data_IF_780760783554
#
_entry.id   IF_780760783554
#
_cell.length_a   1.000
_cell.length_b   1.000
_cell.length_c   1.000
_cell.angle_alpha   90.00
_cell.angle_beta   90.00
_cell.angle_gamma   90.00
#
_symmetry.space_group_name_H-M   'P 1'
#
loop_
_entity.id
_entity.type
_entity.pdbx_description
1 polymer ?
#
# COMPACT_ATOMS: atom_id res chain seq x y z
N UNK A 1 -11.90 -15.34 13.74
CA UNK A 1 -10.94 -14.87 12.48
C UNK A 1 -9.77 -14.19 12.52
N UNK A 2 -8.46 -14.95 11.55
CA UNK A 2 -7.46 -14.05 11.57
C UNK A 2 -7.56 -12.92 10.53
N UNK A 3 -7.30 -12.44 11.01
CA UNK A 3 -6.45 -10.36 10.67
C UNK A 3 -5.48 -10.89 9.54
N UNK A 4 -6.06 -10.36 8.18
CA UNK A 4 -4.57 -10.33 7.51
C UNK A 4 -4.59 -8.69 6.70
N UNK A 5 -3.24 -8.40 6.88
CA UNK A 5 -2.67 -7.80 6.13
C UNK A 5 -2.01 -7.48 5.02
N UNK A 6 -2.28 -6.46 3.93
CA UNK A 6 -1.78 -6.90 2.69
C UNK A 6 -1.12 -5.55 2.39
N UNK A 7 -0.15 -5.24 1.86
CA UNK A 7 0.83 -4.11 1.75
C UNK A 7 0.48 -4.20 -0.06
N UNK A 8 0.51 -3.48 -0.12
CA UNK A 8 0.10 -2.86 -1.96
C UNK A 8 0.71 -1.49 -2.35
N UNK A 9 1.94 -1.74 -3.02
CA UNK A 9 2.86 -0.99 -3.45
C UNK A 9 2.62 0.44 -4.07
N UNK A 10 2.52 1.77 -4.00
CA UNK A 10 1.73 2.61 -4.89
C UNK A 10 3.06 2.91 -6.05
N UNK A 11 3.73 2.56 -6.44
CA UNK A 11 4.73 2.84 -7.01
C UNK A 11 5.70 1.53 -6.77
N UNK A 12 6.97 1.80 -7.56
CA UNK A 12 8.34 0.61 -7.66
C UNK A 12 8.56 1.27 -6.10
N UNK A 13 8.86 0.08 -5.35
CA UNK A 13 9.19 0.49 -3.84
C UNK A 13 10.24 -0.68 -4.04
N UNK A 14 11.35 -0.22 -3.21
CA UNK A 14 12.77 -1.23 -2.88
C UNK A 14 11.95 -2.68 -2.36
N UNK A 15 12.51 -3.50 -2.31
CA UNK A 15 11.80 -5.09 -2.11
C UNK A 15 12.55 -5.36 -0.68
N UNK A 16 13.76 -4.68 -0.55
CA UNK A 16 14.32 -4.93 0.98
C UNK A 16 13.52 -3.90 1.87
N UNK A 17 13.02 -2.91 1.32
CA UNK A 17 11.70 -2.19 2.38
C UNK A 17 10.47 -2.73 2.30
N UNK A 18 10.07 -3.38 1.60
CA UNK A 18 8.84 -4.32 1.49
C UNK A 18 8.50 -5.60 2.15
N UNK A 19 10.31 -6.25 2.40
CA UNK A 19 9.83 -7.60 3.32
C UNK A 19 10.32 -7.18 4.74
N UNK A 20 10.91 -5.60 5.04
CA UNK A 20 11.46 -5.92 5.79
C UNK A 20 10.06 -4.97 7.09
N UNK A 21 9.14 -4.20 5.81
CA UNK A 21 7.66 -3.82 6.73
C UNK A 21 7.09 -5.09 6.84
N UNK A 22 6.94 -6.18 6.13
CA UNK A 22 5.96 -7.48 5.75
C UNK A 22 6.85 -8.08 7.26
N UNK A 23 7.40 -8.75 7.52
CA UNK A 23 8.25 -8.91 8.85
C UNK A 23 7.83 -8.26 10.05
N UNK A 24 8.51 -7.51 10.23
CA UNK A 24 7.82 -6.03 11.32
C UNK A 24 6.47 -6.09 11.79
N UNK A 25 5.65 -6.17 10.33
CA UNK A 25 4.05 -6.04 10.67
C UNK A 25 3.76 -7.81 11.45
N UNK A 26 4.02 -8.24 10.29
CA UNK A 26 3.73 -9.82 10.91
C UNK A 26 3.45 -10.11 12.62
N UNK A 27 5.44 -9.45 12.79
CA UNK A 27 5.98 -10.00 14.40
C UNK A 27 4.64 -8.61 15.29
N UNK A 28 4.10 -7.91 14.80
CA UNK A 28 3.82 -6.71 15.82
C UNK A 28 2.40 -7.29 15.91
N UNK A 29 1.37 -7.71 14.93
CA UNK A 29 0.20 -7.93 15.12
C UNK A 29 -0.12 -9.44 15.13
N UNK A 30 0.83 -10.20 14.84
CA UNK A 30 0.66 -11.63 15.23
C UNK A 30 -0.31 -12.08 13.71
N UNK A 31 -0.02 -12.09 12.77
CA UNK A 31 -0.74 -12.30 11.79
C UNK A 31 -0.25 -12.16 10.61
N UNK A 32 -0.95 -13.04 9.54
CA UNK A 32 -0.26 -12.62 8.18
C UNK A 32 -0.31 -11.73 7.47
N UNK A 33 0.93 -11.28 6.73
CA UNK A 33 1.20 -10.15 5.55
C UNK A 33 1.49 -10.36 4.20
N UNK A 34 0.59 -10.15 3.72
CA UNK A 34 1.01 -10.48 2.30
C UNK A 34 1.65 -8.66 1.35
N UNK A 35 2.13 -9.41 0.38
CA UNK A 35 2.80 -8.16 -0.29
C UNK A 35 1.83 -8.52 -1.86
N UNK A 36 0.96 -7.62 -2.50
CA UNK A 36 0.17 -7.79 -3.34
C UNK A 36 1.00 -6.63 -4.84
N UNK A 37 0.67 -6.99 -5.97
CA UNK A 37 1.09 -6.41 -7.09
C UNK A 37 1.24 -4.84 -6.72
N UNK A 38 1.84 -4.08 -7.69
CA UNK A 38 1.61 -2.90 -7.14
C UNK A 38 0.39 -2.33 -8.34
N UNK A 39 0.17 -1.14 -7.69
CA UNK A 39 -1.21 -0.22 -8.32
C UNK A 39 -0.40 0.91 -9.37
N UNK A 40 -0.75 1.25 -10.50
CA UNK A 40 -0.28 2.41 -11.06
C UNK A 40 -1.41 3.05 -11.51
N UNK A 41 -2.53 3.32 -10.86
CA UNK A 41 -3.26 4.23 -10.92
C UNK A 41 -3.47 5.58 -10.11
N UNK A 42 -2.48 6.32 -10.15
CA UNK A 42 -1.41 7.18 -8.99
C UNK A 42 -2.15 9.02 -9.77
N UNK A 43 -2.07 8.22 -11.23
CA UNK A 43 -2.56 9.98 -11.75
C UNK A 43 -3.59 10.35 -11.58
N UNK A 44 -4.81 9.93 -10.84
CA UNK A 44 -6.02 10.76 -10.81
C UNK A 44 -5.83 11.31 -9.26
N UNK A 45 -4.93 10.78 -8.62
CA UNK A 45 -4.50 11.72 -6.91
C UNK A 45 -3.50 13.01 -7.25
N UNK A 46 -2.89 13.00 -8.27
CA UNK A 46 -1.34 14.09 -8.46
C UNK A 46 -2.58 15.52 -8.73
N UNK A 47 -1.68 16.53 -7.93
CA UNK A 47 -2.22 17.57 -7.73
C UNK A 47 -0.97 18.54 -8.22
N UNK A 48 -0.75 18.62 -9.45
CA UNK A 48 0.29 19.30 -10.35
C UNK A 48 0.30 20.89 -9.86
N UNK A 49 -0.58 21.54 -8.96
CA UNK A 49 0.47 22.29 -8.27
C UNK A 49 0.98 22.18 -7.25
N UNK A 50 0.88 21.77 -6.43
CA UNK A 50 1.73 20.78 -5.10
C UNK A 50 2.79 20.22 -5.20
N UNK A 51 2.16 19.43 -6.55
CA UNK A 51 3.73 18.27 -7.47
C UNK A 51 3.32 17.34 -6.11
N UNK A 52 1.99 17.29 -5.92
CA UNK A 52 1.91 15.73 -4.84
C UNK A 52 0.74 14.98 -5.03
N UNK A 53 0.48 14.00 -4.29
CA UNK A 53 -0.61 13.56 -4.47
C UNK A 53 -1.59 13.12 -3.51
N UNK A 54 -3.01 13.42 -3.59
CA UNK A 54 -4.09 13.77 -2.29
C UNK A 54 -3.75 11.93 -1.79
N UNK A 55 -3.87 12.21 -0.86
CA UNK A 55 -3.68 10.89 -0.06
C UNK A 55 -5.00 10.24 0.11
N UNK A 56 -6.29 10.54 0.07
CA UNK A 56 -7.98 10.40 0.03
C UNK A 56 -8.31 9.88 -0.84
N UNK A 57 -7.61 10.45 -1.82
CA UNK A 57 -8.16 10.23 -3.27
C UNK A 57 -7.05 9.29 -3.50
N UNK A 58 -5.94 8.58 -3.51
CA UNK A 58 -5.40 7.44 -3.16
C UNK A 58 -5.77 6.70 -2.07
N UNK A 59 -6.51 6.95 -0.60
CA UNK A 59 -6.82 5.80 -0.03
C UNK A 59 -8.62 4.87 -0.46
N UNK A 60 -8.97 5.95 -1.88
CA UNK A 60 -9.95 5.28 -2.48
C UNK A 60 -9.52 4.59 -3.01
N UNK A 61 -8.73 4.05 -3.91
CA UNK A 61 -7.94 3.35 -4.57
C UNK A 61 -7.90 1.79 -3.93
N UNK A 62 -7.60 1.86 -2.77
CA UNK A 62 -7.29 0.59 -1.95
C UNK A 62 -8.47 -0.02 -1.47
N UNK A 63 -9.21 0.85 -0.67
CA UNK A 63 -10.84 0.51 -0.03
C UNK A 63 -12.00 -0.06 -1.26
N UNK A 64 -11.54 -0.73 -2.40
CA UNK A 64 -12.29 -0.84 -3.01
C UNK A 64 -11.74 -2.56 -3.72
N UNK A 65 -12.24 -3.45 -2.05
CA UNK A 65 -12.22 -4.63 -2.47
C UNK A 65 -13.73 -5.27 -3.68
N UNK A 66 -13.49 -5.81 -4.81
CA UNK A 66 -14.37 -6.40 -5.19
C UNK A 66 -14.78 -7.63 -3.73
#
# INVERSE_FOLDING_TARGET
>A
MLNLITLRPLEEIDQGILEELKRRLGETFSCPVEIEPQTTELARAYDSSRKQYLSTTLLSTIGASE
#
